data_IF_011575738538
#
_entry.id   IF_011575738538
#
_cell.length_a   1.000
_cell.length_b   1.000
_cell.length_c   1.000
_cell.angle_alpha   90.00
_cell.angle_beta   90.00
_cell.angle_gamma   90.00
#
_symmetry.space_group_name_H-M   'P 1'
#
loop_
_entity.id
_entity.type
_entity.pdbx_description
1 polymer ?
#
# COMPACT_ATOMS: atom_id res chain seq x y z
N UNK A 1 28.72 -2.81 -19.11
CA UNK A 1 27.68 -2.50 -18.16
C UNK A 1 27.70 -0.89 -17.51
N UNK A 2 27.09 0.21 -17.73
CA UNK A 2 26.88 1.02 -17.19
C UNK A 2 27.88 0.89 -15.69
N UNK A 3 29.00 2.27 -15.49
CA UNK A 3 29.67 1.92 -13.67
C UNK A 3 28.38 2.82 -13.13
N UNK A 4 28.13 1.52 -11.67
CA UNK A 4 27.33 2.03 -10.98
C UNK A 4 28.11 2.68 -9.52
N UNK A 5 27.50 4.01 -9.88
CA UNK A 5 28.06 5.14 -8.38
C UNK A 5 28.14 4.23 -6.95
N UNK A 6 29.19 4.16 -6.31
CA UNK A 6 29.13 3.63 -5.10
C UNK A 6 27.70 4.36 -4.59
N UNK A 7 26.88 3.51 -3.39
CA UNK A 7 26.52 3.55 -2.36
C UNK A 7 26.40 5.00 -1.66
N UNK A 8 25.79 5.78 -0.98
CA UNK A 8 26.01 7.13 -0.38
C UNK A 8 24.74 7.45 0.40
N UNK A 9 24.67 7.77 1.76
CA UNK A 9 23.68 8.41 3.01
C UNK A 9 23.21 9.79 2.55
N UNK A 10 24.36 10.02 1.57
CA UNK A 10 24.11 11.80 1.39
C UNK A 10 23.69 12.35 2.88
N UNK A 11 22.50 13.35 2.73
CA UNK A 11 22.10 14.29 4.21
C UNK A 11 21.23 13.49 5.25
N UNK A 12 21.50 11.89 4.55
CA UNK A 12 20.18 11.23 6.01
C UNK A 12 20.89 11.31 7.42
N UNK A 13 20.24 11.57 8.35
CA UNK A 13 19.76 11.33 9.44
C UNK A 13 19.64 10.12 10.68
N UNK A 14 20.19 10.19 11.57
CA UNK A 14 19.77 8.76 12.30
C UNK A 14 18.31 9.25 12.87
N UNK A 15 17.23 8.23 12.85
CA UNK A 15 16.35 8.23 13.35
C UNK A 15 16.70 8.10 15.16
N UNK A 16 16.26 9.12 15.82
CA UNK A 16 16.05 9.49 17.21
C UNK A 16 14.82 8.62 17.85
N UNK A 17 13.76 8.33 17.34
CA UNK A 17 12.34 8.09 17.70
C UNK A 17 11.80 6.60 17.09
N UNK A 18 12.27 5.60 17.28
CA UNK A 18 12.12 4.52 16.76
C UNK A 18 10.44 3.92 17.12
N UNK A 19 10.20 4.43 17.74
CA UNK A 19 8.59 4.77 18.18
C UNK A 19 7.59 5.32 17.21
N UNK A 20 7.90 6.33 16.13
CA UNK A 20 6.94 6.46 15.00
C UNK A 20 7.47 5.64 14.23
N UNK A 21 7.97 4.52 14.07
CA UNK A 21 8.35 3.11 13.08
C UNK A 21 7.19 2.42 13.26
N UNK A 22 6.80 1.98 14.92
CA UNK A 22 5.89 1.25 15.89
C UNK A 22 4.91 1.89 15.67
N UNK A 23 4.38 3.37 15.54
CA UNK A 23 3.33 4.04 15.29
C UNK A 23 2.59 3.15 14.37
N UNK A 24 3.01 3.67 13.21
CA UNK A 24 2.98 3.34 11.75
C UNK A 24 2.37 2.06 11.61
N UNK A 25 3.03 1.22 12.11
CA UNK A 25 3.32 -0.18 12.07
C UNK A 25 1.50 -1.14 12.43
N UNK A 26 1.72 -0.31 13.89
CA UNK A 26 0.53 -0.54 14.29
C UNK A 26 -0.98 -0.01 13.70
N UNK A 27 -1.11 1.31 13.17
CA UNK A 27 -1.59 1.56 12.43
C UNK A 27 -2.32 1.06 11.17
N UNK A 28 -1.13 0.79 10.38
CA UNK A 28 -1.03 -0.15 9.21
C UNK A 28 -2.24 -1.77 9.60
N UNK A 29 -1.39 -2.00 10.59
CA UNK A 29 -2.15 -3.04 11.23
C UNK A 29 -3.71 -3.15 11.32
N UNK A 30 -4.31 -1.92 12.29
CA UNK A 30 -5.49 -1.94 12.72
C UNK A 30 -6.23 -1.70 11.18
N UNK A 31 -5.61 -0.66 10.13
CA UNK A 31 -6.47 0.11 9.39
C UNK A 31 -6.91 -1.58 8.34
N UNK A 32 -5.89 -2.41 8.28
CA UNK A 32 -6.24 -3.95 7.75
C UNK A 32 -7.22 -4.80 7.89
N UNK A 33 -6.89 -4.96 9.49
CA UNK A 33 -7.66 -5.88 9.95
C UNK A 33 -9.39 -5.21 10.35
N UNK A 34 -9.48 -3.92 10.37
CA UNK A 34 -10.78 -3.60 10.86
C UNK A 34 -11.21 -3.08 9.67
N UNK A 35 -11.25 -3.07 8.28
CA UNK A 35 -11.62 -2.47 7.59
C UNK A 35 -11.45 -3.05 6.11
N UNK A 36 -10.55 -4.13 5.97
CA UNK A 36 -10.12 -4.88 4.82
C UNK A 36 -10.14 -6.10 5.27
N UNK A 37 -10.77 -7.32 6.06
CA UNK A 37 -10.83 -8.32 6.54
C UNK A 37 -11.59 -8.93 5.51
N UNK A 38 -12.21 -10.60 5.59
CA UNK A 38 -13.06 -10.85 4.67
C UNK A 38 -14.51 -10.39 3.88
N UNK A 39 -15.08 -9.40 4.39
CA UNK A 39 -15.86 -8.71 4.31
C UNK A 39 -15.31 -7.49 4.18
N UNK A 40 -15.89 -6.77 3.26
CA UNK A 40 -15.80 -5.51 2.92
C UNK A 40 -17.07 -4.56 1.90
N UNK A 41 -16.71 -2.97 2.62
CA UNK A 41 -17.94 -2.12 1.54
C UNK A 41 -16.83 -1.28 0.55
N UNK A 42 -17.73 -0.24 0.17
CA UNK A 42 -16.87 0.57 -0.83
C UNK A 42 -16.80 1.82 -0.05
N UNK A 43 -17.25 2.08 0.99
CA UNK A 43 -17.55 3.31 2.02
C UNK A 43 -16.25 2.90 3.09
N UNK A 44 -15.75 1.25 3.30
CA UNK A 44 -15.01 1.63 4.58
C UNK A 44 -13.58 1.47 3.68
N UNK A 45 -13.44 0.91 2.51
CA UNK A 45 -12.12 0.63 1.59
C UNK A 45 -11.86 2.42 1.01
N UNK A 46 -12.67 3.16 0.73
CA UNK A 46 -12.41 4.16 0.33
C UNK A 46 -11.64 4.93 1.36
N UNK A 47 -12.43 4.85 2.86
CA UNK A 47 -11.79 5.49 3.95
C UNK A 47 -10.22 5.33 4.25
N UNK A 48 -10.17 4.11 4.38
CA UNK A 48 -8.63 3.50 4.53
C UNK A 48 -7.86 3.82 3.64
N UNK A 49 -8.23 4.23 1.72
CA UNK A 49 -7.27 4.47 1.21
C UNK A 49 -7.02 5.63 1.45
N UNK A 50 -7.71 6.28 1.90
CA UNK A 50 -7.12 7.89 2.20
C UNK A 50 -6.52 8.34 3.21
N UNK A 51 -6.47 7.32 4.49
CA UNK A 51 -5.97 6.75 5.62
C UNK A 51 -4.53 6.52 5.22
N UNK A 52 -4.24 5.53 4.45
CA UNK A 52 -3.26 4.75 4.22
C UNK A 52 -2.18 5.89 3.39
N UNK A 53 -2.95 6.87 2.74
CA UNK A 53 -1.84 7.59 1.22
C UNK A 53 -1.10 8.67 2.26
N UNK A 54 -1.74 9.13 3.34
CA UNK A 54 -0.91 9.63 4.71
C UNK A 54 0.17 9.23 4.88
N UNK A 55 -0.33 8.15 5.69
CA UNK A 55 0.88 7.09 6.37
C UNK A 55 2.05 6.66 5.56
N UNK A 56 1.83 6.32 3.80
CA UNK A 56 2.46 5.80 3.07
C UNK A 56 3.45 7.13 2.26
N UNK A 57 2.46 8.17 2.45
CA UNK A 57 3.68 9.61 2.00
C UNK A 57 4.73 9.65 3.73
N UNK A 58 4.36 9.58 4.74
CA UNK A 58 5.24 9.81 6.13
C UNK A 58 6.14 8.76 5.72
N UNK A 59 5.82 7.93 5.37
CA UNK A 59 7.00 6.67 5.39
C UNK A 59 7.66 6.98 4.02
N UNK A 60 7.50 7.23 3.53
CA UNK A 60 8.62 7.05 1.87
C UNK A 60 8.72 8.43 2.39
N UNK A 61 8.64 9.88 3.21
CA UNK A 61 9.60 10.91 3.45
C UNK A 61 10.66 10.62 4.37
N UNK A 62 10.73 9.76 5.15
CA UNK A 62 11.28 8.93 6.49
C UNK A 62 12.56 8.35 5.58
N UNK A 63 12.32 7.52 4.58
CA UNK A 63 12.80 6.42 3.85
C UNK A 63 13.95 7.66 3.47
N UNK A 64 13.41 8.91 2.25
CA UNK A 64 14.59 9.47 2.23
C UNK A 64 15.18 10.51 3.51
N UNK A 65 14.62 11.00 4.04
CA UNK A 65 14.74 11.83 5.09
C UNK A 65 16.04 11.47 6.25
N UNK A 66 15.95 9.94 6.77
CA UNK A 66 16.85 9.04 7.51
C UNK A 66 17.95 8.38 7.24
N UNK A 67 18.27 7.45 7.99
CA UNK A 67 19.58 6.49 7.18
C UNK A 67 18.31 5.14 7.76
N UNK A 68 18.91 4.24 6.67
CA UNK A 68 17.79 3.32 6.58
C UNK A 68 18.52 2.01 7.28
N UNK A 69 17.31 1.69 8.19
CA UNK A 69 17.36 0.76 9.01
C UNK A 69 16.72 -0.25 8.89
N UNK A 70 16.79 -1.98 9.07
CA UNK A 70 15.59 -2.22 8.39
C UNK A 70 14.65 -2.58 9.05
N UNK A 71 13.93 -1.65 10.22
CA UNK A 71 12.99 -1.37 10.62
C UNK A 71 11.98 -0.35 10.00
N UNK A 72 13.10 0.23 9.44
CA UNK A 72 12.22 1.33 8.32
C UNK A 72 12.13 1.28 7.01
N UNK A 73 12.73 -0.29 6.47
CA UNK A 73 12.21 -0.98 5.26
C UNK A 73 11.29 -1.62 5.12
N UNK A 74 11.27 -2.41 6.32
CA UNK A 74 9.86 -3.35 6.67
C UNK A 74 8.72 -2.60 6.68
N UNK A 75 8.91 -0.97 7.53
CA UNK A 75 7.87 -0.62 7.70
C UNK A 75 7.10 -0.11 5.94
N UNK A 76 7.86 0.54 5.62
CA UNK A 76 7.94 0.82 4.04
C UNK A 76 7.27 -0.49 2.68
N UNK A 77 7.68 -1.47 2.88
CA UNK A 77 7.01 -2.46 2.52
C UNK A 77 5.75 -3.07 2.83
N UNK A 78 5.85 -2.80 4.02
CA UNK A 78 4.12 -3.40 4.82
C UNK A 78 2.81 -2.24 4.36
N UNK A 79 3.59 -0.93 4.03
CA UNK A 79 3.14 -0.10 3.80
C UNK A 79 2.69 0.02 2.15
N UNK A 80 3.51 -0.26 1.03
CA UNK A 80 3.07 -0.60 0.21
C UNK A 80 2.51 -1.78 -0.23
N UNK A 81 3.04 -2.50 0.48
CA UNK A 81 1.64 -4.22 0.68
C UNK A 81 0.01 -3.21 0.80
N UNK A 82 0.35 -3.01 1.69
CA UNK A 82 -1.23 -2.38 2.13
C UNK A 82 -2.16 -1.52 1.36
N UNK A 83 -1.40 -0.46 0.29
CA UNK A 83 -1.76 0.34 -0.28
C UNK A 83 -2.19 -0.89 -1.69
N UNK A 84 -1.35 -1.28 -2.24
CA UNK A 84 -1.62 -2.52 -3.26
C UNK A 84 -3.02 -3.14 -3.03
N UNK A 85 -3.51 -3.61 -1.97
CA UNK A 85 -4.27 -5.01 -1.53
C UNK A 85 -5.73 -3.85 -1.26
N UNK A 86 -5.67 -2.49 -1.00
CA UNK A 86 -6.45 -2.09 -1.13
C UNK A 86 -6.76 -1.40 -2.09
N UNK A 87 -6.26 -0.98 -2.88
CA UNK A 87 -6.48 -0.89 -4.68
C UNK A 87 -6.71 -1.77 -5.54
N UNK A 88 -6.39 -3.04 -5.16
CA UNK A 88 -6.90 -3.80 -5.91
C UNK A 88 -8.66 -4.11 -5.26
N UNK A 89 -8.55 -4.28 -3.88
CA UNK A 89 -9.98 -4.26 -3.58
C UNK A 89 -10.83 -2.90 -3.95
N UNK A 90 -10.47 -2.11 -4.29
CA UNK A 90 -11.18 -0.95 -4.39
C UNK A 90 -12.02 -0.92 -5.97
N UNK A 91 -10.77 -1.69 -7.00
CA UNK A 91 -10.79 -1.79 -8.42
C UNK A 91 -12.44 -2.31 -8.52
N UNK A 92 -12.24 -3.89 -7.52
CA UNK A 92 -13.01 -5.01 -8.48
C UNK A 92 -13.82 -4.57 -7.74
N UNK A 93 -15.14 -4.76 -8.57
CA UNK A 93 -16.38 -4.34 -8.35
C UNK A 93 -17.37 -5.71 -8.11
N UNK A 94 -16.82 -6.61 -7.43
CA UNK A 94 -18.07 -8.30 -7.77
C UNK A 94 -16.96 -8.88 -6.12
N UNK A 95 -17.92 -9.81 -5.94
CA UNK A 95 -17.57 -10.90 -4.85
C UNK A 95 -16.89 -12.12 -5.32
N UNK A 96 -15.55 -12.50 -4.96
CA UNK A 96 -15.13 -13.60 -5.40
C UNK A 96 -13.66 -14.74 -4.70
N UNK A 97 -14.19 -15.65 -3.83
CA UNK A 97 -13.26 -16.45 -2.85
C UNK A 97 -13.23 -15.38 -1.73
N UNK A 98 -11.25 -15.23 -1.25
CA UNK A 98 -11.49 -14.16 -0.59
C UNK A 98 -12.01 -12.54 -0.60
N UNK A 99 -12.36 -12.56 -1.18
CA UNK A 99 -12.47 -11.03 -1.83
C UNK A 99 -13.97 -10.95 -1.64
N UNK A 100 -14.75 -10.48 -0.14
CA UNK A 100 -16.57 -10.20 -0.14
C UNK A 100 -16.47 -8.85 -0.72
N UNK A 101 -17.64 -8.57 -0.75
CA UNK A 101 -18.18 -7.15 -1.56
C UNK A 101 -19.21 -6.71 -1.56
N UNK A 102 -19.34 -6.62 0.27
CA UNK A 102 -21.20 -6.37 0.55
C UNK A 102 -22.61 -5.43 -0.46
N UNK A 103 -21.40 -4.91 -1.24
CA UNK A 103 -21.88 -3.43 -2.51
C UNK A 103 -22.50 -4.11 -3.74
N UNK A 104 -21.64 -5.56 -4.09
CA UNK A 104 -21.34 -6.40 -4.93
C UNK A 104 -21.43 -8.11 -4.61
N UNK A 105 -22.28 -8.47 -4.58
CA UNK A 105 -22.21 -9.80 -3.50
C UNK A 105 -21.87 -10.70 -4.86
N UNK A 106 -22.36 -10.53 -6.02
CA UNK A 106 -22.20 -11.62 -6.83
C UNK A 106 -20.64 -11.67 -7.87
N UNK A 107 -20.50 -12.54 -8.17
CA UNK A 107 -19.28 -12.74 -9.03
C UNK A 107 -20.15 -11.97 -10.46
N UNK A 108 -19.36 -11.36 -11.36
CA UNK A 108 -19.08 -10.68 -12.31
C UNK A 108 -17.94 -11.15 -13.48
N UNK A 109 -18.60 -12.02 -14.08
CA UNK A 109 -17.43 -12.91 -15.14
C UNK A 109 -17.04 -12.15 -16.14
N UNK A 110 -18.28 -11.30 -16.52
CA UNK A 110 -17.80 -10.45 -18.34
C UNK A 110 -16.85 -9.40 -17.57
N UNK A 111 -16.84 -8.73 -16.75
CA UNK A 111 -15.73 -7.69 -15.97
C UNK A 111 -14.42 -8.07 -15.38
N UNK A 112 -15.02 -9.08 -14.65
CA UNK A 112 -13.80 -9.29 -13.40
C UNK A 112 -13.35 -10.53 -13.74
N UNK A 113 -13.12 -12.07 -14.55
CA UNK A 113 -13.15 -13.15 -14.78
C UNK A 113 -11.25 -13.13 -15.27
N UNK A 114 -11.19 -12.14 -14.68
CA UNK A 114 -9.19 -11.95 -14.79
C UNK A 114 -8.21 -11.60 -13.64
N UNK A 115 -7.35 -11.47 -13.97
CA UNK A 115 -6.06 -11.19 -12.68
C UNK A 115 -6.12 -9.52 -12.56
N UNK A 116 -6.11 -8.64 -11.84
CA UNK A 116 -5.68 -7.18 -11.40
C UNK A 116 -4.32 -7.38 -11.12
N UNK A 117 -4.21 -6.38 -12.33
CA UNK A 117 -3.01 -6.04 -12.64
C UNK A 117 -2.17 -4.74 -12.15
N UNK A 118 -1.70 -4.66 -11.06
CA UNK A 118 -1.06 -3.21 -10.42
C UNK A 118 -0.10 -3.26 -11.30
N UNK A 119 0.82 -2.21 -11.86
CA UNK A 119 2.05 -1.49 -12.20
C UNK A 119 2.36 -0.34 -11.76
N UNK A 120 3.76 0.02 -10.96
CA UNK A 120 4.42 1.22 -11.23
C UNK A 120 4.38 2.32 -12.11
N UNK A 121 4.09 3.02 -11.82
CA UNK A 121 4.10 4.04 -13.26
C UNK A 121 6.13 4.58 -13.28
N UNK A 122 6.46 4.40 -14.28
CA UNK A 122 7.62 5.47 -14.01
C UNK A 122 7.58 6.99 -14.49
N UNK A 123 7.55 8.16 -13.42
CA UNK A 123 7.65 9.31 -13.40
C UNK A 123 6.39 9.88 -12.06
N UNK A 124 5.49 9.37 -12.09
CA UNK A 124 4.52 10.03 -11.06
C UNK A 124 4.58 9.08 -9.83
N UNK A 125 4.22 10.04 -8.80
CA UNK A 125 3.74 9.19 -7.04
C UNK A 125 2.21 8.59 -7.25
N UNK A 126 2.13 8.07 -8.21
CA UNK A 126 1.09 7.00 -8.67
C UNK A 126 1.53 5.53 -9.45
N UNK A 127 0.95 4.39 -8.66
CA UNK A 127 0.56 2.86 -9.49
C UNK A 127 -0.49 3.19 -10.69
N UNK A 128 -0.34 2.68 -11.41
CA UNK A 128 -1.56 2.47 -12.20
C UNK A 128 -2.21 0.96 -12.66
N UNK A 129 -3.50 0.81 -12.47
CA UNK A 129 -4.04 -0.25 -13.00
C UNK A 129 -3.90 -0.76 -14.11
N UNK A 130 -3.23 -1.81 -14.89
CA UNK A 130 -3.12 -1.66 -16.21
C UNK A 130 -4.08 -3.21 -16.38
N UNK A 131 -5.40 -2.74 -16.67
CA UNK A 131 -6.03 -4.32 -17.60
C UNK A 131 -5.99 -4.49 -18.71
N UNK A 132 -5.16 -5.43 -18.59
CA UNK A 132 -5.25 -6.39 -20.16
C UNK A 132 -7.15 -6.93 -20.15
#
# INVERSE_FOLDING_TARGET
LPEVAEWSAGAAQRIEENVLVSHNWDQIRRLMWNYVGIVRTEKRLALVQERLRVIVGEVNQHYHDYILTPDLIELRNIAQVAELIVRCACIRKESRGLHYLVDFPQPDDAHWKKDTIIQRQDGEPGLSACSK
#
